data_IF_969426810442
#
_entry.id   IF_969426810442
#
_cell.length_a   1.000
_cell.length_b   1.000
_cell.length_c   1.000
_cell.angle_alpha   90.00
_cell.angle_beta   90.00
_cell.angle_gamma   90.00
#
_symmetry.space_group_name_H-M   'P 1'
#
loop_
_entity.id
_entity.type
_entity.pdbx_description
1 polymer ?
#
# COMPACT_ATOMS: atom_id res chain seq x y z
N UNK A 1 28.04 43.13 -30.06
CA UNK A 1 26.20 43.27 -29.49
C UNK A 1 26.68 41.75 -28.89
N UNK A 2 26.94 41.36 -27.43
CA UNK A 2 26.46 39.72 -27.14
C UNK A 2 25.01 39.73 -26.61
N UNK A 3 24.46 39.04 -27.07
CA UNK A 3 22.83 38.60 -26.32
C UNK A 3 22.78 37.59 -25.79
N UNK A 4 23.14 37.01 -24.09
CA UNK A 4 23.22 36.84 -23.22
C UNK A 4 22.05 36.06 -23.26
N UNK A 5 20.79 35.02 -23.57
CA UNK A 5 20.13 34.52 -23.71
C UNK A 5 20.12 33.36 -22.06
N UNK A 6 19.39 33.65 -21.18
CA UNK A 6 19.52 33.03 -19.98
C UNK A 6 18.01 32.31 -20.33
N UNK A 7 18.65 31.01 -20.61
CA UNK A 7 17.90 30.22 -20.55
C UNK A 7 17.43 29.72 -18.88
N UNK A 8 16.12 30.09 -18.83
CA UNK A 8 15.67 29.87 -17.33
C UNK A 8 15.74 27.95 -17.42
N UNK A 9 15.90 27.17 -16.77
CA UNK A 9 15.87 26.09 -16.57
C UNK A 9 14.41 26.24 -15.48
N UNK A 10 13.31 25.59 -16.00
CA UNK A 10 12.28 25.63 -14.80
C UNK A 10 12.45 24.16 -14.59
N UNK A 11 12.75 24.14 -13.53
CA UNK A 11 12.67 22.70 -12.65
C UNK A 11 11.75 22.57 -11.77
N UNK A 12 10.67 21.89 -12.97
CA UNK A 12 9.12 21.25 -12.60
C UNK A 12 9.30 20.46 -11.28
N UNK A 13 9.22 21.28 -9.92
CA UNK A 13 9.39 20.25 -8.95
C UNK A 13 7.88 19.23 -8.86
N UNK A 14 8.22 18.01 -9.22
CA UNK A 14 6.80 17.58 -9.21
C UNK A 14 6.42 17.21 -7.39
N UNK A 15 5.77 17.42 -7.02
CA UNK A 15 5.65 17.43 -5.65
C UNK A 15 5.11 16.28 -5.71
N UNK A 16 5.08 15.22 -5.31
CA UNK A 16 4.54 13.84 -5.32
C UNK A 16 3.73 13.99 -3.97
N UNK A 17 2.25 14.64 -4.35
CA UNK A 17 1.03 14.60 -3.97
C UNK A 17 1.28 13.17 -3.51
N UNK A 18 0.89 13.23 -1.67
CA UNK A 18 0.22 12.16 -1.26
C UNK A 18 -1.44 11.76 -1.50
N UNK A 19 -1.11 12.63 -2.83
CA UNK A 19 -2.79 12.16 -3.04
C UNK A 19 -3.05 10.64 -2.50
N UNK A 20 -4.36 10.54 -1.43
CA UNK A 20 -4.89 9.80 -0.86
C UNK A 20 -5.01 8.53 -2.26
N UNK A 21 -4.82 7.27 -2.46
CA UNK A 21 -4.85 6.21 -3.02
C UNK A 21 -6.68 6.40 -3.48
N UNK A 22 -6.65 5.92 -4.62
CA UNK A 22 -7.99 6.12 -5.10
C UNK A 22 -9.22 5.14 -4.89
N UNK A 23 -9.21 5.04 -3.59
CA UNK A 23 -10.08 3.87 -2.87
C UNK A 23 -11.45 4.53 -3.07
N UNK A 24 -12.73 3.42 -2.82
CA UNK A 24 -13.80 3.52 -2.86
C UNK A 24 -14.96 3.80 -1.02
N UNK A 25 -13.93 3.23 -0.28
CA UNK A 25 -14.38 3.65 1.19
C UNK A 25 -13.60 4.54 1.72
N UNK A 26 -14.05 5.89 2.27
CA UNK A 26 -12.81 6.35 3.31
C UNK A 26 -13.78 6.22 4.80
N UNK A 27 -12.80 5.58 5.56
CA UNK A 27 -13.29 5.56 7.44
C UNK A 27 -13.23 6.82 7.73
N UNK A 28 -14.45 6.59 9.00
CA UNK A 28 -13.84 7.72 9.58
C UNK A 28 -12.86 7.91 10.64
N UNK A 29 -11.84 8.73 10.56
CA UNK A 29 -11.11 9.04 12.11
C UNK A 29 -11.00 8.59 13.27
N UNK A 30 -10.51 7.33 13.92
CA UNK A 30 -10.63 7.16 14.80
C UNK A 30 -11.67 5.70 15.10
N UNK A 31 -11.78 5.33 14.31
CA UNK A 31 -12.26 3.98 14.32
C UNK A 31 -11.99 3.16 14.64
N UNK A 32 -12.13 1.99 15.38
CA UNK A 32 -11.30 1.12 16.17
C UNK A 32 -11.16 -0.04 14.89
N UNK A 33 -10.01 -1.31 14.72
CA UNK A 33 -9.86 -1.88 13.73
C UNK A 33 -10.43 -2.82 13.86
N UNK A 34 -11.32 -3.01 14.91
CA UNK A 34 -12.98 -4.58 15.02
C UNK A 34 -14.36 -3.66 14.32
N UNK A 35 -14.11 -2.30 14.02
CA UNK A 35 -15.11 -1.52 13.24
C UNK A 35 -14.97 -2.04 11.51
N UNK A 36 -13.69 -1.79 11.33
CA UNK A 36 -13.23 -1.62 10.34
C UNK A 36 -14.38 -2.94 8.70
N UNK A 37 -14.36 -4.33 9.25
CA UNK A 37 -15.20 -5.44 8.65
C UNK A 37 -16.23 -5.19 8.21
N UNK A 38 -17.00 -4.43 8.98
CA UNK A 38 -18.62 -3.78 8.70
C UNK A 38 -18.65 -3.31 7.21
N UNK A 39 -17.41 -2.01 6.92
CA UNK A 39 -17.85 -1.19 6.15
C UNK A 39 -16.86 -1.77 4.98
N UNK A 40 -16.26 -3.51 4.69
CA UNK A 40 -15.55 -3.92 3.67
C UNK A 40 -16.79 -4.33 3.19
N UNK A 41 -16.94 -4.24 1.16
CA UNK A 41 -17.67 -4.51 0.78
C UNK A 41 -17.08 -5.89 -0.09
N UNK A 42 -16.22 -6.21 -0.14
CA UNK A 42 -15.36 -7.40 -0.66
C UNK A 42 -14.66 -8.40 0.31
N UNK A 43 -14.79 -9.83 0.27
CA UNK A 43 -14.51 -10.14 0.76
C UNK A 43 -12.96 -10.52 0.95
N UNK A 44 -12.03 -10.80 2.36
CA UNK A 44 -10.13 -11.04 2.20
C UNK A 44 -10.30 -11.80 1.00
N UNK A 45 -10.49 -13.36 0.90
CA UNK A 45 -10.72 -14.09 -0.30
C UNK A 45 -10.14 -13.72 -1.55
N UNK A 46 -11.49 -12.72 -1.75
CA UNK A 46 -11.69 -12.26 -3.11
C UNK A 46 -10.34 -10.80 -3.32
N UNK A 47 -10.25 -10.60 -2.21
CA UNK A 47 -8.98 -9.42 -2.48
C UNK A 47 -7.43 -9.93 -2.71
N UNK A 48 -7.80 -11.20 -1.57
CA UNK A 48 -6.48 -11.80 -1.91
C UNK A 48 -6.18 -12.51 -3.18
N UNK A 49 -7.23 -12.89 -4.12
CA UNK A 49 -6.80 -13.51 -5.27
C UNK A 49 -6.84 -12.45 -6.30
N UNK A 50 -7.49 -11.34 -5.86
CA UNK A 50 -7.08 -10.20 -6.66
C UNK A 50 -6.10 -9.50 -6.85
N UNK A 51 -5.12 -9.58 -5.49
CA UNK A 51 -3.66 -9.62 -5.15
C UNK A 51 -2.74 -10.34 -5.80
N UNK A 52 -2.93 -11.67 -5.79
CA UNK A 52 -2.42 -12.95 -6.36
C UNK A 52 -2.35 -12.67 -7.63
N UNK A 53 -3.34 -12.52 -8.31
CA UNK A 53 -3.18 -12.40 -10.05
C UNK A 53 -2.95 -11.02 -10.49
N UNK A 54 -2.69 -9.80 -9.69
CA UNK A 54 -1.77 -8.76 -9.75
C UNK A 54 -0.76 -8.89 -10.20
N UNK A 55 0.37 -9.81 -9.38
CA UNK A 55 1.53 -9.93 -9.11
C UNK A 55 2.36 -10.89 -10.68
N UNK A 56 1.43 -11.55 -10.96
CA UNK A 56 1.44 -12.73 -11.85
C UNK A 56 2.83 -13.70 -12.27
N UNK A 57 3.26 -14.26 -10.55
CA UNK A 57 4.28 -14.66 -10.66
C UNK A 57 3.75 -16.23 -9.61
N UNK A 58 3.34 -17.52 -10.85
CA UNK A 58 2.82 -18.64 -10.61
C UNK A 58 2.82 -18.98 -9.15
N UNK A 59 4.12 -18.96 -8.05
CA UNK A 59 4.23 -19.90 -7.49
C UNK A 59 4.65 -18.43 -6.28
N UNK A 60 3.46 -16.99 -6.09
CA UNK A 60 4.05 -16.32 -5.28
C UNK A 60 3.39 -17.23 -4.64
N UNK A 61 2.88 -16.67 -2.99
CA UNK A 61 2.53 -16.86 -2.26
C UNK A 61 2.00 -15.57 -0.77
N UNK A 62 0.97 -15.45 -0.60
CA UNK A 62 0.58 -14.37 0.69
C UNK A 62 1.68 -15.02 2.21
N UNK A 63 2.05 -14.09 2.64
CA UNK A 63 2.02 -14.59 3.87
C UNK A 63 1.24 -13.65 4.81
N UNK A 64 1.09 -12.32 4.49
CA UNK A 64 0.19 -11.96 5.57
C UNK A 64 -0.91 -11.00 4.86
N UNK A 65 -1.68 -10.87 5.34
CA UNK A 65 -3.28 -10.20 4.88
C UNK A 65 -3.87 -9.55 6.34
N UNK A 66 -4.31 -8.02 5.73
CA UNK A 66 -4.65 -7.16 6.95
C UNK A 66 -5.74 -6.33 6.22
N UNK A 67 -6.63 -6.29 6.77
CA UNK A 67 -7.70 -5.16 6.62
C UNK A 67 -7.21 -3.82 7.31
N UNK A 68 -7.52 -2.74 6.77
CA UNK A 68 -6.83 -1.23 7.40
C UNK A 68 -6.92 -0.41 6.72
N UNK A 69 -7.49 0.65 7.72
CA UNK A 69 -7.46 2.24 7.27
C UNK A 69 -6.36 2.79 7.07
N UNK A 70 -5.81 3.08 5.75
CA UNK A 70 -4.07 3.49 5.39
C UNK A 70 -4.97 4.83 4.60
N UNK A 71 -4.10 5.81 4.84
CA UNK A 71 -3.74 7.07 3.75
C UNK A 71 -5.68 7.55 3.89
N UNK A 72 -6.73 7.72 4.59
CA UNK A 72 -7.83 7.88 4.36
C UNK A 72 -8.43 6.72 3.65
N UNK A 73 -8.19 5.64 3.00
CA UNK A 73 -8.77 4.26 2.51
C UNK A 73 -8.72 2.93 3.46
N UNK A 74 -10.05 2.59 3.06
CA UNK A 74 -9.84 1.20 3.27
C UNK A 74 -9.48 0.34 2.68
N UNK A 75 -8.36 -0.53 3.05
CA UNK A 75 -7.52 -1.63 2.40
C UNK A 75 -8.00 -2.56 2.79
N UNK A 76 -7.37 -3.62 1.83
CA UNK A 76 -6.67 -5.01 2.39
C UNK A 76 -5.02 -4.87 1.97
N UNK A 77 -4.11 -5.18 3.05
CA UNK A 77 -2.70 -4.65 2.67
C UNK A 77 -2.21 -6.17 2.85
N UNK A 78 -1.91 -6.75 1.44
CA UNK A 78 -1.15 -8.71 1.41
C UNK A 78 0.12 -7.96 1.28
N UNK A 79 0.97 -9.01 2.29
CA UNK A 79 2.35 -9.71 1.90
C UNK A 79 2.05 -10.22 1.49
N UNK A 80 3.20 -10.59 0.31
CA UNK A 80 3.25 -11.68 -1.29
C UNK A 80 4.79 -11.94 -1.35
N UNK A 81 5.42 -12.86 -0.78
CA UNK A 81 6.36 -13.98 -1.21
C UNK A 81 6.51 -14.28 -2.31
N UNK A 82 7.89 -13.90 -2.77
CA UNK A 82 8.13 -14.72 -4.44
C UNK A 82 9.54 -15.49 -4.06
N UNK A 83 9.23 -16.38 -4.39
CA UNK A 83 10.11 -17.89 -3.94
C UNK A 83 11.60 -17.30 -4.98
N UNK A 84 12.67 -18.03 -3.80
CA UNK A 84 13.67 -17.37 -3.97
C UNK A 84 14.29 -15.84 -4.18
N UNK A 85 13.16 -15.37 -3.33
CA UNK A 85 13.85 -13.48 -3.03
C UNK A 85 13.55 -13.08 -2.18
N UNK A 86 14.32 -12.50 -1.18
CA UNK A 86 14.24 -11.82 -0.15
C UNK A 86 13.02 -10.73 0.05
N UNK A 87 13.21 -10.34 -0.96
CA UNK A 87 12.06 -9.31 -1.00
C UNK A 87 10.53 -9.89 -0.78
N UNK A 88 9.40 -9.01 -0.32
CA UNK A 88 8.66 -9.07 -0.48
C UNK A 88 7.72 -8.00 -1.20
N UNK A 89 6.37 -8.46 -2.24
CA UNK A 89 5.80 -7.44 -2.63
C UNK A 89 4.22 -7.20 -1.94
N UNK A 90 4.13 -6.08 -1.54
CA UNK A 90 3.31 -5.39 -0.75
C UNK A 90 2.70 -4.88 -2.07
N UNK A 91 0.95 -5.76 -1.56
CA UNK A 91 -0.45 -4.70 -2.60
C UNK A 91 -1.24 -4.44 -1.88
N UNK A 92 -2.10 -3.49 -1.82
CA UNK A 92 -2.81 -2.59 -1.42
C UNK A 92 -4.06 -3.17 -2.53
N UNK A 93 -4.87 -3.40 -1.86
CA UNK A 93 -6.53 -3.39 -2.66
C UNK A 93 -7.62 -3.11 -2.18
N UNK A 94 -8.89 -2.42 -2.87
CA UNK A 94 -9.52 -1.88 -2.44
C UNK A 94 -11.11 -2.01 -1.69
N UNK A 95 -11.22 -1.85 -0.48
CA UNK A 95 -12.23 -3.09 0.00
C UNK A 95 -13.61 -2.86 -0.11
N UNK A 96 -13.86 -2.16 -0.67
CA UNK A 96 -15.27 -1.38 -1.75
C UNK A 96 -14.82 -2.61 -3.17
N UNK A 97 -13.97 -2.41 -4.12
CA UNK A 97 -14.30 -2.80 -5.31
C UNK A 97 -13.41 -3.96 -5.26
N UNK A 98 -12.52 -4.43 -4.81
CA UNK A 98 -11.49 -5.62 -5.23
C UNK A 98 -10.51 -5.17 -6.21
N UNK A 99 -10.60 -3.41 -6.40
CA UNK A 99 -9.16 -2.89 -7.24
C UNK A 99 -8.13 -2.95 -6.44
N UNK A 100 -6.72 -3.28 -7.35
CA UNK A 100 -5.14 -3.33 -6.52
C UNK A 100 -4.92 -1.92 -6.68
N UNK A 101 -4.94 -1.06 -5.64
CA UNK A 101 -4.44 0.60 -6.03
C UNK A 101 -2.84 0.59 -5.98
N UNK A 102 -2.14 -0.34 -5.33
CA UNK A 102 -0.80 -0.24 -5.43
C UNK A 102 0.45 -1.51 -5.19
N UNK A 103 1.15 -1.70 -5.66
CA UNK A 103 2.27 -2.40 -5.62
C UNK A 103 3.59 -1.90 -5.16
N UNK A 104 4.48 -2.44 -4.19
CA UNK A 104 5.34 -2.10 -3.72
C UNK A 104 6.33 -3.39 -3.52
N UNK A 105 7.49 -3.06 -4.06
CA UNK A 105 8.63 -3.97 -3.79
C UNK A 105 9.34 -3.53 -2.62
N UNK A 106 9.06 -4.47 -1.54
CA UNK A 106 10.06 -3.89 -0.10
C UNK A 106 11.07 -5.18 -0.20
N UNK A 107 12.20 -4.61 -0.07
CA UNK A 107 13.36 -5.14 0.55
C UNK A 107 13.82 -5.92 1.91
N UNK A 108 14.56 -6.55 2.66
CA UNK A 108 14.79 -7.01 3.82
C UNK A 108 14.81 -5.71 4.69
N UNK A 109 15.71 -4.26 4.48
CA UNK A 109 15.92 -3.70 4.88
C UNK A 109 14.54 -2.77 5.56
N UNK A 110 13.75 -2.31 4.46
CA UNK A 110 12.37 -1.83 4.67
C UNK A 110 11.47 -2.54 5.77
N UNK A 111 12.10 -4.10 5.34
CA UNK A 111 10.74 -5.01 5.93
C UNK A 111 10.98 -4.94 7.51
N UNK A 112 12.25 -4.91 7.93
CA UNK A 112 12.59 -4.74 9.43
C UNK A 112 12.20 -3.52 9.79
N UNK A 113 12.53 -2.42 9.10
CA UNK A 113 12.18 -1.06 9.72
C UNK A 113 10.31 -0.82 10.03
N UNK A 114 9.37 -1.60 9.13
CA UNK A 114 8.41 -1.70 9.65
C UNK A 114 7.81 -2.36 10.51
N UNK A 115 8.60 -3.66 10.52
CA UNK A 115 8.46 -4.76 11.34
C UNK A 115 8.64 -3.93 13.35
N UNK A 116 10.22 -2.91 13.47
CA UNK A 116 10.26 -2.62 14.39
C UNK A 116 9.29 -1.03 14.89
N UNK A 117 8.69 -0.36 13.76
CA UNK A 117 7.58 0.26 13.70
C UNK A 117 6.42 -0.28 14.45
N UNK A 118 6.07 -1.02 14.13
CA UNK A 118 4.70 -2.24 14.17
C UNK A 118 4.68 -2.47 16.04
N UNK A 119 6.53 -3.06 16.07
CA UNK A 119 6.77 -2.97 17.75
C UNK A 119 6.31 -1.85 18.51
N UNK A 120 6.73 -0.96 17.94
CA UNK A 120 7.39 0.35 19.13
C UNK A 120 5.67 0.84 19.09
N UNK A 121 4.50 1.07 18.15
CA UNK A 121 3.72 1.10 18.49
C UNK A 121 2.32 0.32 19.08
N UNK A 122 2.61 -0.80 19.48
CA UNK A 122 2.09 -1.84 20.71
C UNK A 122 2.46 -1.43 21.98
N UNK A 123 3.83 -1.00 21.49
CA UNK A 123 4.38 -0.62 23.62
C UNK A 123 3.87 0.62 24.25
N UNK A 124 2.76 1.62 23.47
CA UNK A 124 2.32 2.62 23.82
C UNK A 124 0.79 1.85 24.77
N UNK A 125 1.15 2.77 26.15
CA UNK A 125 0.20 2.40 27.04
C UNK A 125 -0.91 3.20 27.18
#
# INVERSE_FOLDING_TARGET
>A
MNFLVFSAALLATVSANAAGLPCSIHPKKGLADSELPALAKVTQAAAEAAALKSVKIPSATVSSGELEAEAGCLIYSFDIKVPGKKSIVEVAVDAGTGKVLSTKHEGPKAQAAEAAADAAAVKKP
#
